data_IF_919434008202
#
_entry.id   IF_919434008202
#
_cell.length_a   1.000
_cell.length_b   1.000
_cell.length_c   1.000
_cell.angle_alpha   90.00
_cell.angle_beta   90.00
_cell.angle_gamma   90.00
#
_symmetry.space_group_name_H-M   'P 1'
#
loop_
_entity.id
_entity.type
_entity.pdbx_description
1 polymer ?
#
# COMPACT_ATOMS: atom_id res chain seq x y z
N UNK A 1 -7.80 -8.75 -25.96
CA UNK A 1 -7.48 -7.51 -26.40
C UNK A 1 -6.16 -6.99 -25.27
N UNK A 2 -5.12 -7.29 -25.78
CA UNK A 2 -3.70 -6.71 -24.79
C UNK A 2 -3.88 -5.32 -24.45
N UNK A 3 -4.28 -5.52 -23.09
CA UNK A 3 -3.35 -4.24 -22.19
C UNK A 3 -2.45 -4.54 -21.96
N UNK A 4 -1.43 -3.56 -22.56
CA UNK A 4 0.03 -3.40 -22.60
C UNK A 4 0.10 -2.55 -21.36
N UNK A 5 0.31 -2.59 -20.02
CA UNK A 5 0.71 -1.98 -18.96
C UNK A 5 2.43 -2.14 -19.41
N UNK A 6 2.84 -0.50 -19.24
CA UNK A 6 4.07 -0.32 -19.80
C UNK A 6 4.63 -0.29 -17.59
N UNK A 7 4.81 -1.54 -17.55
CA UNK A 7 5.96 -1.47 -17.07
C UNK A 7 7.32 -1.09 -17.14
N UNK A 8 7.90 -0.35 -16.34
CA UNK A 8 9.21 0.60 -16.38
C UNK A 8 10.19 -1.26 -16.23
N UNK A 9 10.76 -1.56 -17.56
CA UNK A 9 11.69 -2.70 -18.08
C UNK A 9 12.78 -2.19 -17.07
N UNK A 10 13.02 -3.05 -16.14
CA UNK A 10 14.66 -3.22 -15.10
C UNK A 10 15.62 -3.67 -16.40
N UNK A 11 16.26 -2.99 -17.13
CA UNK A 11 17.49 -3.57 -18.27
C UNK A 11 17.98 -4.82 -17.78
N UNK A 12 18.58 -5.55 -16.50
CA UNK A 12 18.92 -6.13 -16.09
C UNK A 12 18.17 -6.87 -15.13
N UNK A 13 17.30 -8.06 -15.64
CA UNK A 13 16.20 -8.90 -14.62
C UNK A 13 16.82 -9.91 -13.88
N UNK A 14 18.29 -9.12 -13.37
CA UNK A 14 19.00 -9.96 -12.03
C UNK A 14 20.26 -9.28 -11.28
N UNK A 15 20.80 -9.58 -10.07
CA UNK A 15 21.77 -9.32 -9.86
C UNK A 15 22.81 -9.45 -10.60
N UNK A 16 23.73 -8.37 -11.20
CA UNK A 16 24.41 -8.37 -12.37
C UNK A 16 25.92 -9.73 -11.29
N UNK A 17 26.12 -10.32 -12.30
CA UNK A 17 26.94 -11.48 -12.05
C UNK A 17 28.65 -11.07 -11.40
N UNK A 18 29.11 -10.85 -10.19
CA UNK A 18 29.86 -10.61 -9.75
C UNK A 18 30.17 -9.60 -8.26
N UNK A 19 29.03 -8.51 -8.16
CA UNK A 19 28.72 -8.13 -6.82
C UNK A 19 28.08 -7.95 -5.95
N UNK A 20 29.07 -8.09 -4.63
CA UNK A 20 27.99 -8.28 -3.60
C UNK A 20 27.08 -7.43 -3.19
N UNK A 21 25.91 -7.91 -3.52
CA UNK A 21 25.20 -7.17 -2.95
C UNK A 21 24.63 -6.88 -1.82
N UNK A 22 24.51 -5.17 -1.68
CA UNK A 22 24.17 -5.16 0.11
C UNK A 22 22.77 -3.67 0.10
N UNK A 23 22.12 -4.78 1.15
CA UNK A 23 20.90 -3.68 1.74
C UNK A 23 21.21 -3.31 3.10
N UNK A 24 20.88 -1.38 2.98
CA UNK A 24 20.93 -1.41 4.29
C UNK A 24 19.47 0.06 4.72
N UNK A 25 19.09 -0.50 5.82
CA UNK A 25 17.95 0.33 6.35
C UNK A 25 18.15 1.00 7.58
N UNK A 26 18.06 2.17 7.71
CA UNK A 26 17.67 2.60 9.05
C UNK A 26 16.73 3.63 9.05
N UNK A 27 16.11 4.22 10.70
CA UNK A 27 14.62 4.59 10.71
C UNK A 27 15.43 6.05 11.58
N UNK A 28 16.00 7.57 11.12
CA UNK A 28 15.75 8.27 11.86
C UNK A 28 14.75 8.68 12.87
N UNK A 29 15.29 8.73 14.19
CA UNK A 29 14.64 9.70 15.61
C UNK A 29 14.31 10.70 15.46
N UNK A 30 13.03 10.99 16.08
CA UNK A 30 13.06 12.72 16.38
C UNK A 30 12.37 14.03 15.11
N UNK A 31 11.08 13.22 14.47
CA UNK A 31 10.06 13.99 13.59
C UNK A 31 9.07 14.80 15.09
N UNK A 32 9.28 14.21 15.63
CA UNK A 32 8.16 14.95 16.27
C UNK A 32 6.54 14.10 16.29
N UNK A 33 5.63 14.84 16.56
CA UNK A 33 3.95 14.97 16.01
C UNK A 33 3.45 15.64 15.37
N UNK A 34 3.23 15.35 14.26
CA UNK A 34 2.80 15.81 12.75
C UNK A 34 1.63 16.33 13.18
N UNK A 35 1.14 17.46 12.54
CA UNK A 35 -0.09 17.92 12.85
C UNK A 35 -0.89 18.47 11.48
N UNK A 36 -2.37 18.33 11.53
CA UNK A 36 -2.86 18.65 10.55
C UNK A 36 -2.48 20.17 9.62
N UNK A 37 -2.30 20.54 8.19
CA UNK A 37 -1.48 21.71 7.94
C UNK A 37 0.22 21.49 7.80
N UNK A 38 1.05 20.83 8.88
CA UNK A 38 2.06 21.06 8.70
C UNK A 38 2.90 20.73 7.35
N UNK A 39 4.35 21.45 6.88
CA UNK A 39 5.07 21.15 5.42
C UNK A 39 5.55 19.56 5.94
N UNK A 40 4.75 18.56 5.97
CA UNK A 40 5.75 17.32 5.72
C UNK A 40 7.28 17.20 5.08
N UNK A 41 6.67 17.62 4.05
CA UNK A 41 8.17 17.70 3.28
C UNK A 41 9.68 18.46 3.77
N UNK A 42 9.09 19.46 4.61
CA UNK A 42 9.94 20.75 5.10
C UNK A 42 10.53 19.70 6.48
N UNK A 43 9.61 19.18 7.27
CA UNK A 43 10.13 18.52 8.68
C UNK A 43 10.85 17.09 8.20
N UNK A 44 10.55 16.04 7.00
CA UNK A 44 11.44 14.77 6.70
C UNK A 44 12.53 15.56 6.19
N UNK A 45 12.57 16.31 5.48
CA UNK A 45 14.08 17.23 5.22
C UNK A 45 14.72 17.32 6.18
N UNK A 46 14.53 18.15 7.15
CA UNK A 46 14.71 18.64 8.22
C UNK A 46 15.77 17.52 9.55
N UNK A 47 14.38 16.35 9.74
CA UNK A 47 15.12 15.29 10.06
C UNK A 47 15.80 14.73 9.21
N UNK A 48 15.92 14.35 7.99
CA UNK A 48 17.27 13.67 7.04
C UNK A 48 18.11 14.72 6.70
N UNK A 49 18.27 16.24 6.86
CA UNK A 49 19.53 16.80 7.17
C UNK A 49 20.35 16.72 8.49
N UNK A 50 19.82 16.16 9.40
CA UNK A 50 20.14 16.23 10.65
C UNK A 50 20.54 14.81 11.18
N UNK A 51 20.88 14.02 9.61
CA UNK A 51 21.36 12.60 9.71
C UNK A 51 22.87 12.50 10.15
N UNK A 52 23.39 11.83 10.88
CA UNK A 52 25.03 11.67 10.89
C UNK A 52 25.46 11.20 9.39
N UNK A 53 27.39 11.94 8.80
CA UNK A 53 27.50 12.28 7.83
C UNK A 53 27.51 10.85 7.39
N UNK A 54 27.54 9.67 7.95
CA UNK A 54 27.14 8.61 7.05
C UNK A 54 25.66 7.77 6.95
N UNK A 55 24.93 8.24 7.28
CA UNK A 55 23.62 8.21 6.88
C UNK A 55 22.69 9.23 6.23
N UNK A 56 23.99 10.44 5.61
CA UNK A 56 23.74 11.46 4.98
C UNK A 56 22.61 10.68 3.22
N UNK A 57 21.80 11.50 3.02
CA UNK A 57 20.96 10.91 1.75
C UNK A 57 21.45 10.66 0.48
N UNK A 58 21.84 9.83 -0.25
CA UNK A 58 22.71 10.01 -1.40
C UNK A 58 21.23 9.22 -2.74
N UNK A 59 22.10 9.09 -3.92
CA UNK A 59 22.03 9.21 -5.02
C UNK A 59 21.27 7.64 -5.42
N UNK A 60 20.12 6.89 -5.84
CA UNK A 60 19.52 5.74 -5.81
C UNK A 60 19.03 5.42 -4.08
N UNK A 61 19.45 6.11 -3.25
CA UNK A 61 18.01 6.32 -2.01
C UNK A 61 16.63 5.88 -2.37
N UNK A 62 15.80 5.21 -1.02
CA UNK A 62 14.47 5.13 -1.00
C UNK A 62 14.23 5.78 0.38
N UNK A 63 13.41 6.95 0.41
CA UNK A 63 12.99 7.65 1.29
C UNK A 63 11.13 6.75 1.59
N UNK A 64 11.24 6.22 3.06
CA UNK A 64 9.89 5.13 3.57
C UNK A 64 9.35 5.96 3.92
N UNK A 65 8.25 6.91 4.60
CA UNK A 65 7.18 7.10 5.31
C UNK A 65 5.52 6.62 5.52
N UNK A 66 5.31 6.38 7.05
CA UNK A 66 4.17 5.85 7.18
C UNK A 66 2.74 7.25 6.63
N UNK A 67 1.95 6.10 6.37
CA UNK A 67 1.03 6.56 6.05
C UNK A 67 -0.06 7.41 7.08
N UNK A 68 0.68 7.73 8.18
CA UNK A 68 -0.11 8.49 9.33
C UNK A 68 0.60 9.88 9.58
N UNK A 69 1.83 9.65 8.70
CA UNK A 69 1.85 11.30 9.22
C UNK A 69 1.63 12.21 7.98
N UNK A 70 1.49 11.36 6.83
CA UNK A 70 1.01 11.76 5.52
C UNK A 70 -0.40 12.78 5.88
N UNK A 71 -1.10 11.37 6.55
CA UNK A 71 -2.32 11.78 6.86
C UNK A 71 -2.69 12.74 7.23
N UNK A 72 -1.97 12.59 9.00
CA UNK A 72 -2.04 13.39 10.11
C UNK A 72 -1.82 15.20 9.04
N UNK A 73 -0.45 15.16 8.03
CA UNK A 73 0.10 16.65 7.82
C UNK A 73 -1.52 16.87 6.17
N UNK A 74 -2.13 16.04 5.93
CA UNK A 74 -2.90 16.50 4.83
C UNK A 74 -4.52 16.68 5.87
N UNK A 75 -4.61 16.50 6.88
CA UNK A 75 -6.16 17.33 7.94
C UNK A 75 -6.71 15.83 7.80
N UNK A 76 -6.20 14.20 7.30
CA UNK A 76 -7.28 13.65 7.22
C UNK A 76 -7.68 12.75 8.83
N UNK A 77 -6.89 13.56 9.75
CA UNK A 77 -7.94 13.17 11.08
C UNK A 77 -9.65 13.44 11.22
N UNK A 78 -10.58 13.03 11.35
CA UNK A 78 -11.99 12.95 11.07
C UNK A 78 -12.18 12.78 12.52
N UNK A 79 -13.60 13.89 12.76
CA UNK A 79 -13.77 13.56 14.25
C UNK A 79 -15.52 11.86 13.86
N UNK A 80 -15.35 10.87 14.29
CA UNK A 80 -15.69 10.37 14.71
C UNK A 80 -16.08 9.66 15.99
N UNK A 81 -17.51 9.87 16.19
CA UNK A 81 -18.44 9.46 17.63
C UNK A 81 -18.75 7.55 17.04
N UNK A 82 -18.35 6.95 15.73
CA UNK A 82 -18.29 5.19 15.35
C UNK A 82 -17.57 5.45 14.85
N UNK A 83 -16.50 4.44 14.81
CA UNK A 83 -15.25 4.00 13.84
C UNK A 83 -15.93 3.18 12.59
N UNK A 84 -16.50 2.27 13.18
CA UNK A 84 -17.91 1.62 12.06
C UNK A 84 -18.08 2.23 10.66
N UNK A 85 -18.86 3.69 11.28
CA UNK A 85 -19.68 4.78 10.21
C UNK A 85 -18.03 5.21 9.38
N UNK A 86 -17.19 5.64 10.34
CA UNK A 86 -15.98 6.03 9.56
C UNK A 86 -15.34 4.52 8.40
N UNK A 87 -15.36 3.70 8.53
CA UNK A 87 -14.95 2.50 7.93
C UNK A 87 -16.26 2.47 7.21
N UNK A 88 -17.22 2.24 6.60
CA UNK A 88 -17.89 2.18 6.08
C UNK A 88 -18.29 3.29 5.10
N UNK A 89 -17.68 4.47 5.77
CA UNK A 89 -17.80 5.64 4.34
C UNK A 89 -16.44 5.75 3.51
N UNK A 90 -15.49 5.29 3.90
CA UNK A 90 -14.28 4.80 3.12
C UNK A 90 -14.26 3.22 2.25
N UNK A 91 -15.55 2.26 2.46
CA UNK A 91 -15.70 1.58 1.72
C UNK A 91 -16.21 1.40 0.47
N UNK A 92 -15.67 0.47 -0.51
CA UNK A 92 -15.92 0.72 -1.71
C UNK A 92 -17.30 -0.54 -1.92
N UNK A 93 -16.46 -1.66 -1.37
CA UNK A 93 -17.32 -3.28 -0.86
C UNK A 93 -16.42 -3.63 -0.02
N UNK A 94 -17.48 -4.56 0.64
CA UNK A 94 -17.39 -5.84 1.45
C UNK A 94 -17.01 -6.87 1.03
N UNK A 95 -15.30 -7.17 1.10
CA UNK A 95 -15.02 -8.96 0.96
C UNK A 95 -15.77 -9.61 1.68
N UNK A 96 -15.17 -9.62 3.08
CA UNK A 96 -15.43 -10.59 4.05
C UNK A 96 -15.97 -9.85 5.60
N UNK A 97 -16.72 -10.32 5.84
CA UNK A 97 -17.28 -10.11 7.76
C UNK A 97 -17.25 -11.40 8.52
N UNK A 98 -16.40 -11.04 9.75
CA UNK A 98 -16.18 -11.96 10.71
C UNK A 98 -16.91 -11.10 12.08
N UNK A 99 -18.01 -11.70 12.41
CA UNK A 99 -18.11 -11.59 14.12
C UNK A 99 -17.82 -12.02 15.36
N UNK A 100 -17.61 -11.23 16.24
CA UNK A 100 -16.33 -11.17 17.03
C UNK A 100 -17.38 -10.78 18.62
N UNK A 101 -17.43 -11.57 19.50
CA UNK A 101 -18.06 -11.88 20.54
C UNK A 101 -17.96 -10.63 21.31
N UNK A 102 -18.41 -9.56 21.53
CA UNK A 102 -18.77 -8.57 22.45
C UNK A 102 -17.86 -7.46 21.61
N UNK A 103 -17.05 -7.28 20.56
CA UNK A 103 -16.80 -6.62 19.26
C UNK A 103 -17.28 -6.04 18.56
N UNK A 104 -17.18 -4.93 18.07
CA UNK A 104 -17.48 -4.85 16.43
C UNK A 104 -17.27 -6.06 15.51
N UNK A 105 -17.92 -6.29 14.27
CA UNK A 105 -17.52 -6.90 13.33
C UNK A 105 -15.93 -6.50 12.39
N UNK A 106 -15.21 -7.92 12.46
CA UNK A 106 -13.86 -7.50 11.49
C UNK A 106 -14.03 -7.35 10.36
N UNK A 107 -14.06 -6.99 9.50
CA UNK A 107 -14.47 -6.37 8.24
C UNK A 107 -13.38 -6.27 7.49
N UNK A 108 -13.03 -6.94 6.22
CA UNK A 108 -12.08 -7.08 5.15
C UNK A 108 -12.72 -6.35 4.07
N UNK A 109 -12.12 -5.31 3.55
CA UNK A 109 -13.27 -4.35 2.56
C UNK A 109 -12.29 -4.01 1.48
N UNK A 110 -12.57 -3.08 0.28
CA UNK A 110 -11.96 -2.95 -0.79
C UNK A 110 -11.95 -1.73 -0.31
N UNK A 111 -11.39 -0.47 -0.07
CA UNK A 111 -11.39 1.08 -0.22
C UNK A 111 -11.20 2.07 -1.10
N UNK A 112 -10.95 3.32 -1.02
CA UNK A 112 -11.32 3.94 -2.07
C UNK A 112 -9.83 3.84 -2.94
N UNK A 113 -9.23 3.48 -2.46
CA UNK A 113 -7.83 3.14 -3.41
C UNK A 113 -7.60 2.07 -3.80
N UNK A 114 -8.52 1.18 -3.76
CA UNK A 114 -8.46 -0.53 -4.14
C UNK A 114 -7.58 -1.48 -3.31
N UNK A 115 -7.15 -0.70 -2.20
CA UNK A 115 -6.13 -1.82 -1.31
C UNK A 115 -7.73 -2.48 -0.50
N UNK A 116 -7.78 -4.32 -0.52
CA UNK A 116 -8.35 -5.03 0.01
C UNK A 116 -7.96 -5.43 1.44
N UNK A 117 -8.30 -4.70 2.42
CA UNK A 117 -7.82 -4.68 3.77
C UNK A 117 -8.75 -4.73 4.88
N UNK A 118 -8.16 -4.96 6.18
CA UNK A 118 -9.20 -4.62 7.60
C UNK A 118 -9.55 -3.39 7.72
N UNK A 119 -10.75 -3.25 8.11
CA UNK A 119 -11.06 -1.74 8.30
C UNK A 119 -11.37 -0.25 7.16
N UNK A 120 -10.63 -0.90 6.19
CA UNK A 120 -10.41 0.39 4.80
C UNK A 120 -9.20 1.03 5.19
N UNK A 121 -8.53 0.84 6.46
CA UNK A 121 -7.00 1.23 6.41
C UNK A 121 -7.35 2.61 7.70
N UNK A 122 -8.82 2.55 7.93
CA UNK A 122 -8.66 3.59 9.04
C UNK A 122 -8.33 3.40 10.57
N UNK A 123 -7.71 3.75 11.40
CA UNK A 123 -6.90 3.70 12.21
C UNK A 123 -7.11 4.79 13.37
N UNK A 124 -7.23 3.85 14.52
CA UNK A 124 -8.16 4.50 15.83
C UNK A 124 -6.58 4.79 16.77
N UNK A 125 -5.20 4.01 16.37
CA UNK A 125 -4.96 4.17 17.13
C UNK A 125 -4.03 5.51 17.42
N UNK A 126 -3.67 5.75 18.51
CA UNK A 126 -2.97 7.37 18.51
C UNK A 126 -3.73 8.48 17.82
N UNK A 127 -4.81 9.16 18.17
CA UNK A 127 -5.58 9.53 17.47
C UNK A 127 -6.05 9.91 18.63
N UNK A 128 -6.63 11.62 18.94
CA UNK A 128 -7.17 11.91 20.11
C UNK A 128 -8.64 11.29 20.44
N UNK A 129 -9.15 11.51 21.49
CA UNK A 129 -10.38 10.83 22.04
C UNK A 129 -11.94 11.43 21.12
N UNK A 130 -12.03 10.35 20.10
CA UNK A 130 -13.16 10.76 19.51
C UNK A 130 -13.08 11.25 18.18
N UNK A 131 -11.60 10.74 17.82
CA UNK A 131 -11.28 10.96 16.10
C UNK A 131 -10.98 9.66 15.74
N UNK A 132 -10.74 9.49 14.50
CA UNK A 132 -9.96 8.26 13.29
C UNK A 132 -9.26 8.93 12.31
N UNK A 133 -8.48 8.59 12.16
CA UNK A 133 -7.47 8.79 11.01
C UNK A 133 -7.75 8.07 9.64
N UNK A 134 -8.15 8.41 8.62
CA UNK A 134 -8.24 8.14 7.89
C UNK A 134 -6.93 8.28 6.38
N UNK A 135 -6.74 7.08 5.58
CA UNK A 135 -5.93 6.99 4.66
C UNK A 135 -5.54 7.99 3.90
N UNK A 136 -4.09 8.79 3.36
CA UNK A 136 -3.95 9.99 2.22
C UNK A 136 -5.37 9.12 1.09
N UNK A 137 -5.73 10.95 0.64
CA UNK A 137 -6.61 10.53 -0.28
C UNK A 137 -5.82 10.15 -2.03
N UNK A 138 -4.59 10.58 -1.94
CA UNK A 138 -4.02 10.18 -3.11
C UNK A 138 -2.17 10.18 -2.61
N UNK A 139 -2.26 9.06 -2.06
CA UNK A 139 -0.81 8.70 -1.67
C UNK A 139 0.72 8.79 -2.26
N UNK A 140 0.13 8.39 -3.82
CA UNK A 140 0.69 8.42 -5.03
C UNK A 140 0.85 9.98 -5.20
N UNK A 141 0.09 10.83 -5.03
CA UNK A 141 0.70 12.00 -5.55
C UNK A 141 1.41 12.81 -4.12
N UNK A 142 1.29 12.00 -2.73
CA UNK A 142 2.08 12.85 -1.80
C UNK A 142 3.24 12.30 -1.51
N UNK A 143 3.66 10.96 -2.26
CA UNK A 143 4.91 10.32 -2.53
C UNK A 143 5.80 11.12 -3.59
N UNK A 144 5.31 11.42 -4.66
CA UNK A 144 5.80 12.60 -5.67
C UNK A 144 6.32 13.86 -5.21
N UNK A 145 4.83 14.66 -4.25
CA UNK A 145 5.17 16.05 -3.87
C UNK A 145 6.52 15.62 -2.81
N UNK A 146 6.44 14.50 -2.39
CA UNK A 146 7.07 14.58 -1.53
C UNK A 146 9.15 14.57 -1.87
N UNK A 147 8.76 13.62 -3.52
CA UNK A 147 10.14 13.39 -3.64
C UNK A 147 10.80 14.62 -4.05
N UNK A 148 9.72 15.42 -5.19
CA UNK A 148 10.06 16.79 -5.54
C UNK A 148 10.53 17.47 -4.48
N UNK A 149 10.45 17.81 -3.40
CA UNK A 149 10.65 18.63 -2.17
C UNK A 149 12.16 18.26 -1.91
N UNK A 150 12.53 16.89 -1.38
CA UNK A 150 13.65 16.42 -1.21
C UNK A 150 14.83 16.16 -2.28
N UNK A 151 14.28 16.03 -3.57
CA UNK A 151 15.45 15.78 -4.77
C UNK A 151 15.95 17.04 -4.79
N UNK A 152 14.91 18.44 -4.58
CA UNK A 152 15.71 20.23 -5.01
C UNK A 152 16.44 20.42 -3.31
N UNK A 153 15.86 19.68 -2.10
CA UNK A 153 16.88 20.03 -0.81
C UNK A 153 17.95 19.45 -0.98
N UNK A 154 18.35 18.76 -1.31
CA UNK A 154 19.50 17.45 -0.95
C UNK A 154 20.30 17.75 -2.14
N UNK A 155 19.47 18.15 -3.23
CA UNK A 155 20.38 18.11 -4.71
C UNK A 155 20.70 16.90 -5.56
N UNK A 156 19.73 16.23 -5.78
CA UNK A 156 19.89 14.85 -5.81
C UNK A 156 18.63 14.59 -7.10
N UNK A 157 19.46 13.94 -7.81
CA UNK A 157 18.46 13.42 -9.48
C UNK A 157 17.55 12.13 -8.93
N UNK A 158 18.28 11.20 -8.52
CA UNK A 158 17.25 9.91 -8.32
C UNK A 158 17.35 9.62 -6.56
N UNK A 159 16.24 9.93 -6.42
CA UNK A 159 15.58 9.48 -4.93
C UNK A 159 14.08 8.80 -5.72
N UNK A 160 14.02 7.44 -4.65
CA UNK A 160 12.80 6.70 -4.38
C UNK A 160 12.17 7.08 -3.22
N UNK A 161 10.77 7.69 -3.55
CA UNK A 161 9.35 8.10 -2.07
C UNK A 161 8.87 6.58 -1.81
N UNK A 162 8.24 6.18 -1.14
CA UNK A 162 7.38 4.93 -0.42
C UNK A 162 6.78 5.37 0.74
N UNK A 163 5.05 5.88 0.52
CA UNK A 163 4.34 5.67 1.46
C UNK A 163 3.53 4.46 1.87
N UNK A 164 3.76 4.38 3.36
CA UNK A 164 3.57 2.69 3.57
C UNK A 164 1.92 2.41 4.53
N UNK A 165 1.44 1.58 4.47
CA UNK A 165 0.76 1.31 5.97
C UNK A 165 1.19 -0.29 6.29
N UNK A 166 0.37 -0.65 7.25
CA UNK A 166 0.20 -1.66 7.45
C UNK A 166 -0.97 -2.62 7.07
N UNK A 167 -0.95 -3.39 6.95
CA UNK A 167 -1.36 -4.86 6.49
C UNK A 167 -1.91 -5.74 7.05
N UNK A 168 -2.84 -6.76 7.23
CA UNK A 168 -2.90 -8.11 7.29
C UNK A 168 -2.53 -8.93 5.81
N UNK A 169 -2.58 -9.81 5.50
CA UNK A 169 -2.46 -10.92 4.22
C UNK A 169 -3.20 -12.37 4.40
N UNK A 170 -4.18 -12.63 3.40
CA UNK A 170 -4.18 -13.65 3.36
C UNK A 170 -3.30 -15.27 3.91
N UNK A 171 -3.95 -16.03 4.91
CA UNK A 171 -3.38 -17.34 5.31
C UNK A 171 -1.96 -17.18 6.33
N UNK A 172 -1.82 -15.95 6.39
CA UNK A 172 -0.98 -16.02 7.53
C UNK A 172 -0.95 -14.72 8.39
N UNK A 173 -0.52 -15.32 9.50
CA UNK A 173 -0.71 -14.35 10.84
C UNK A 173 0.46 -13.09 10.74
N UNK A 174 0.21 -12.31 11.62
CA UNK A 174 0.80 -11.27 11.41
C UNK A 174 0.59 -10.12 10.69
N UNK A 175 1.00 -8.86 10.75
CA UNK A 175 1.14 -7.69 9.75
C UNK A 175 2.49 -7.40 8.71
N UNK A 176 2.16 -7.33 8.26
CA UNK A 176 3.76 -6.51 7.42
C UNK A 176 2.76 -5.12 6.83
N UNK A 177 3.81 -4.52 6.41
CA UNK A 177 3.87 -2.82 5.79
C UNK A 177 4.37 -3.13 4.49
N UNK A 178 2.95 -2.83 3.94
CA UNK A 178 2.55 -2.74 2.16
C UNK A 178 2.75 -0.78 1.70
N UNK A 179 3.03 -1.48 0.17
CA UNK A 179 3.01 0.45 -0.36
C UNK A 179 1.33 0.40 -0.56
N UNK A 180 1.57 2.02 -0.39
CA UNK A 180 0.01 2.51 -0.83
C UNK A 180 0.38 3.31 -1.41
N UNK A 181 1.36 4.32 -1.31
CA UNK A 181 1.70 5.56 -2.34
C UNK A 181 3.44 5.15 -2.69
N UNK A 182 4.02 5.43 -4.18
CA UNK A 182 5.16 5.74 -4.34
C UNK A 182 5.29 6.47 -5.53
N UNK A 183 6.74 7.07 -5.68
CA UNK A 183 7.69 7.74 -6.81
C UNK A 183 8.82 7.72 -6.53
N UNK A 184 9.18 7.83 -8.18
CA UNK A 184 10.41 7.43 -8.34
C UNK A 184 11.38 5.74 -7.87
N UNK A 185 10.70 5.07 -8.11
CA UNK A 185 11.09 3.73 -8.12
C UNK A 185 10.07 2.58 -8.10
N UNK A 186 10.64 1.87 -9.14
CA UNK A 186 9.82 0.55 -9.92
C UNK A 186 9.34 -0.17 -8.93
N UNK A 187 7.94 -0.36 -8.74
CA UNK A 187 7.13 -0.87 -8.04
C UNK A 187 6.72 -1.73 -8.15
N UNK A 188 7.33 -2.39 -9.13
CA UNK A 188 6.87 -3.87 -9.99
C UNK A 188 8.29 -4.25 -10.72
N UNK A 189 8.89 -5.39 -10.34
CA UNK A 189 9.35 -5.97 -11.83
C UNK A 189 9.06 -6.77 -12.40
N UNK A 190 8.69 -6.85 -13.57
CA UNK A 190 8.35 -7.89 -14.31
C UNK A 190 9.36 -8.63 -15.13
N UNK A 191 9.67 -10.40 -14.43
CA UNK A 191 10.66 -11.15 -15.43
C UNK A 191 10.07 -12.00 -15.89
N UNK A 192 8.67 -11.32 -16.53
CA UNK A 192 8.10 -12.38 -17.48
C UNK A 192 8.50 -12.10 -18.79
N UNK A 193 8.62 -13.04 -19.58
CA UNK A 193 9.49 -13.21 -20.81
C UNK A 193 11.23 -13.37 -20.91
N UNK A 194 11.95 -12.74 -19.88
CA UNK A 194 13.25 -13.29 -19.33
C UNK A 194 13.46 -14.73 -19.15
N UNK A 195 14.57 -15.12 -18.78
CA UNK A 195 15.19 -16.69 -18.85
C UNK A 195 15.95 -16.46 -17.39
N UNK A 196 15.32 -17.79 -16.76
CA UNK A 196 16.82 -17.85 -15.37
C UNK A 196 18.10 -18.28 -15.52
N UNK A 197 19.24 -18.50 -14.13
CA UNK A 197 20.13 -18.49 -14.60
C UNK A 197 21.02 -19.88 -15.00
N UNK A 198 19.64 -20.44 -15.52
CA UNK A 198 19.54 -22.00 -16.29
C UNK A 198 19.36 -22.04 -17.78
N UNK A 199 18.58 -20.50 -18.22
CA UNK A 199 18.51 -20.45 -19.49
C UNK A 199 16.95 -21.07 -19.87
N UNK A 200 15.64 -20.96 -18.72
CA UNK A 200 14.64 -21.49 -18.86
C UNK A 200 13.44 -20.27 -18.79
N UNK A 201 12.42 -20.23 -19.65
CA UNK A 201 11.63 -18.79 -19.08
C UNK A 201 10.94 -18.56 -17.80
N UNK A 202 11.18 -17.21 -17.92
CA UNK A 202 10.22 -16.71 -16.64
C UNK A 202 8.50 -16.38 -17.46
N UNK A 203 7.88 -17.13 -16.99
CA UNK A 203 6.59 -16.95 -16.97
C UNK A 203 5.24 -16.35 -16.22
N UNK A 204 5.55 -16.32 -14.64
CA UNK A 204 4.95 -15.63 -13.84
C UNK A 204 4.92 -14.91 -12.45
N UNK A 205 6.96 -14.35 -12.93
CA UNK A 205 7.74 -13.64 -11.99
C UNK A 205 7.49 -12.50 -12.08
N UNK A 206 7.00 -11.71 -11.39
CA UNK A 206 6.71 -10.45 -11.32
C UNK A 206 7.02 -10.37 -9.01
N UNK A 207 7.84 -9.39 -9.01
CA UNK A 207 8.43 -9.17 -7.65
C UNK A 207 7.86 -7.50 -7.21
N UNK A 208 7.01 -7.78 -6.34
CA UNK A 208 6.56 -6.14 -5.73
C UNK A 208 7.75 -5.64 -4.71
N UNK A 209 8.37 -5.07 -5.81
CA UNK A 209 9.67 -4.06 -5.02
C UNK A 209 9.38 -3.03 -3.86
N UNK A 210 8.09 -2.45 -4.11
CA UNK A 210 7.63 -1.32 -3.66
C UNK A 210 7.29 -2.06 -2.16
N UNK A 211 6.48 -3.18 -1.99
CA UNK A 211 6.33 -3.74 -1.00
C UNK A 211 7.39 -4.68 0.17
N UNK A 212 8.35 -5.10 -0.73
CA UNK A 212 9.92 -5.68 -0.36
C UNK A 212 10.31 -4.27 0.41
N UNK A 213 10.62 -3.09 -0.26
CA UNK A 213 11.24 -1.96 0.75
C UNK A 213 9.88 -1.03 1.71
N UNK A 214 8.61 -1.23 1.69
CA UNK A 214 7.99 -1.22 2.58
C UNK A 214 8.07 -2.21 3.97
N UNK A 215 8.24 -3.46 3.56
CA UNK A 215 8.24 -4.26 4.60
C UNK A 215 9.41 -4.31 5.23
N UNK A 216 10.62 -4.36 4.45
CA UNK A 216 11.98 -4.11 5.31
C UNK A 216 12.40 -2.96 6.13
N UNK A 217 11.65 -1.62 5.76
CA UNK A 217 11.62 -0.63 6.38
C UNK A 217 10.76 -0.36 7.57
N UNK A 218 9.93 -1.55 7.83
CA UNK A 218 9.09 -1.55 9.22
C UNK A 218 10.17 -2.23 10.30
N UNK A 219 10.93 -3.15 9.69
CA UNK A 219 12.09 -3.88 10.75
C UNK A 219 12.68 -2.85 11.87
N UNK A 220 12.97 -1.36 11.27
CA UNK A 220 13.72 -0.24 11.43
C UNK A 220 12.93 0.56 12.61
N UNK A 221 12.32 0.87 11.99
CA UNK A 221 10.86 1.94 12.05
C UNK A 221 10.33 1.73 12.96
N UNK A 222 9.79 0.14 13.32
CA UNK A 222 9.23 -0.78 15.13
C UNK A 222 7.83 0.15 15.00
N UNK A 223 6.93 -0.48 15.42
CA UNK A 223 5.50 0.15 15.50
C UNK A 223 4.91 1.02 16.69
N UNK A 224 5.95 1.22 17.39
CA UNK A 224 5.79 1.50 19.34
C UNK A 224 7.15 2.73 18.89
N UNK A 225 8.16 3.00 18.62
CA UNK A 225 9.19 3.68 18.16
C UNK A 225 8.81 5.20 18.05
N UNK A 226 8.03 5.68 17.23
CA UNK A 226 7.84 6.95 16.73
C UNK A 226 8.88 7.11 15.84
N UNK A 227 9.02 6.17 14.48
CA UNK A 227 9.97 6.41 13.58
C UNK A 227 9.09 6.46 12.69
N UNK A 228 8.45 7.49 11.93
CA UNK A 228 7.30 7.63 10.46
C UNK A 228 8.09 7.39 9.47
N UNK A 229 9.85 7.86 9.73
CA UNK A 229 10.81 7.69 8.36
C UNK A 229 11.75 6.91 8.04
N UNK A 230 11.68 6.15 7.40
CA UNK A 230 13.26 5.14 6.97
C UNK A 230 13.97 5.51 5.82
N UNK A 231 14.98 5.15 5.63
CA UNK A 231 16.16 5.54 4.43
C UNK A 231 15.99 3.75 4.22
N UNK A 232 15.92 3.12 3.06
CA UNK A 232 17.15 2.14 2.42
C UNK A 232 17.89 2.58 1.48
N UNK A 233 18.92 2.14 1.52
CA UNK A 233 19.89 1.85 0.19
C UNK A 233 20.75 0.90 0.24
N UNK A 234 21.08 0.64 -1.04
CA UNK A 234 21.46 -0.55 -2.05
C UNK A 234 20.38 -1.22 -3.34
N UNK A 235 19.29 -0.05 -3.49
CA UNK A 235 18.52 -0.13 -4.40
C UNK A 235 18.89 0.63 -5.72
N UNK A 236 19.83 0.99 -5.71
CA UNK A 236 19.41 2.47 -6.98
C UNK A 236 19.23 1.61 -8.28
N UNK A 237 19.25 0.34 -8.82
CA UNK A 237 18.68 -0.16 -9.98
C UNK A 237 17.38 0.10 -10.05
N UNK A 238 16.74 0.32 -9.18
CA UNK A 238 15.01 0.46 -9.01
C UNK A 238 14.57 2.10 -9.08
N UNK A 239 15.51 2.86 -8.93
CA UNK A 239 15.39 4.46 -8.32
C UNK A 239 15.57 5.07 -9.88
N UNK A 240 14.40 5.56 -10.56
CA UNK A 240 14.64 5.88 -12.27
C UNK A 240 14.72 7.41 -11.59
N UNK A 241 14.78 8.52 -12.77
CA UNK A 241 14.38 9.77 -13.08
C UNK A 241 13.15 9.89 -12.93
N UNK A 242 12.07 9.45 -13.82
CA UNK A 242 10.75 9.69 -13.59
C UNK A 242 9.98 9.44 -12.10
N UNK A 243 8.89 10.15 -11.87
CA UNK A 243 8.06 9.39 -10.74
C UNK A 243 7.54 7.89 -11.36
N UNK A 244 7.20 7.51 -12.08
CA UNK A 244 6.93 6.14 -12.42
C UNK A 244 5.13 5.94 -12.23
N UNK A 245 4.22 5.06 -12.30
CA UNK A 245 3.29 4.55 -12.14
C UNK A 245 2.73 4.85 -10.82
N UNK A 246 3.36 5.00 -10.05
CA UNK A 246 2.45 4.84 -8.47
C UNK A 246 2.13 3.36 -8.08
N UNK A 247 2.14 3.16 -7.05
CA UNK A 247 2.00 2.04 -6.11
C UNK A 247 0.03 1.48 -6.11
N UNK A 248 -0.03 2.25 -6.79
CA UNK A 248 -1.83 1.81 -7.23
C UNK A 248 -1.39 0.84 -8.55
N UNK A 249 -0.20 0.82 -9.31
CA UNK A 249 -0.04 -0.41 -10.15
C UNK A 249 0.34 -1.94 -9.63
N UNK A 250 0.37 -1.64 -8.05
CA UNK A 250 0.23 -2.97 -7.53
C UNK A 250 -0.79 -3.71 -7.31
N UNK A 251 -2.46 -2.28 -7.24
CA UNK A 251 -3.32 -2.87 -6.58
C UNK A 251 -4.08 -4.16 -7.79
N UNK A 252 -4.46 -5.27 -7.79
CA UNK A 252 -5.23 -6.15 -8.48
C UNK A 252 -6.28 -5.26 -9.13
N UNK A 253 -7.15 -5.19 -10.41
CA UNK A 253 -8.09 -5.01 -10.33
C UNK A 253 -9.18 -6.46 -10.18
N UNK A 254 -10.04 -6.01 -10.08
CA UNK A 254 -11.13 -6.57 -9.71
C UNK A 254 -11.89 -7.56 -10.75
N UNK A 255 -11.48 -7.51 -12.03
CA UNK A 255 -11.56 -8.68 -13.06
C UNK A 255 -10.49 -9.48 -12.88
N UNK A 256 -9.86 -9.38 -12.62
CA UNK A 256 -8.49 -10.72 -12.34
C UNK A 256 -8.50 -10.96 -10.72
N UNK A 257 -9.19 -10.62 -10.09
CA UNK A 257 -9.30 -10.81 -8.59
C UNK A 257 -9.88 -12.13 -8.84
N UNK A 258 -9.11 -13.55 -8.15
CA UNK A 258 -9.29 -14.57 -7.25
C UNK A 258 -10.32 -14.64 -6.15
N UNK A 259 -9.86 -14.12 -5.09
CA UNK A 259 -10.05 -14.17 -3.73
C UNK A 259 -11.63 -12.63 -4.11
N UNK A 260 -12.09 -12.90 -4.88
CA UNK A 260 -13.33 -11.57 -4.60
C UNK A 260 -14.53 -11.38 -3.51
N UNK A 261 -14.79 -12.58 -2.95
CA UNK A 261 -15.26 -12.92 -1.97
C UNK A 261 -14.63 -13.98 -0.69
N UNK A 262 -15.31 -13.23 0.28
CA UNK A 262 -15.09 -14.55 1.55
C UNK A 262 -16.11 -15.58 1.48
N UNK A 263 -15.13 -16.54 1.92
CA UNK A 263 -15.99 -18.00 1.91
C UNK A 263 -17.23 -18.01 1.87
N UNK A 264 -17.66 -17.20 3.51
CA UNK A 264 -19.04 -17.22 3.90
C UNK A 264 -19.83 -16.49 3.15
N UNK A 265 -19.47 -15.48 2.37
CA UNK A 265 -20.14 -14.65 1.49
C UNK A 265 -20.56 -15.30 0.38
N UNK A 266 -19.34 -16.10 -0.38
CA UNK A 266 -19.66 -16.89 -1.35
C UNK A 266 -20.66 -17.74 -1.30
N UNK A 267 -20.60 -18.57 0.01
CA UNK A 267 -21.50 -19.54 -0.03
C UNK A 267 -23.01 -18.91 0.20
N UNK A 268 -23.12 -17.75 0.87
CA UNK A 268 -24.37 -17.56 1.49
C UNK A 268 -24.86 -17.19 -0.20
N UNK A 269 -24.25 -15.74 -0.91
CA UNK A 269 -24.50 -15.86 -2.13
C UNK A 269 -25.00 -16.75 -3.22
N UNK A 270 -24.47 -17.49 -3.55
CA UNK A 270 -24.90 -18.88 -4.18
C UNK A 270 -26.13 -19.87 -3.64
N UNK A 271 -26.14 -20.09 -2.10
CA UNK A 271 -27.19 -20.29 -1.83
C UNK A 271 -28.72 -19.80 -1.96
N UNK A 272 -28.62 -18.56 -1.89
CA UNK A 272 -29.66 -17.87 -2.11
C UNK A 272 -30.27 -17.52 -3.34
N UNK A 273 -28.63 -17.34 -4.47
CA UNK A 273 -29.68 -17.32 -6.38
C UNK A 273 -29.68 -18.64 -6.35
N UNK A 274 -29.53 -20.05 -5.87
CA UNK A 274 -29.77 -21.47 -6.46
C UNK A 274 -31.56 -21.50 -5.26
N UNK A 275 -31.48 -21.53 -4.41
CA UNK A 275 -32.94 -20.73 -3.67
C UNK A 275 -33.81 -20.28 -4.27
N UNK A 276 -33.41 -18.98 -4.84
CA UNK A 276 -34.45 -18.05 -6.08
C UNK A 276 -35.07 -18.54 -7.06
N UNK A 277 -33.97 -19.82 -7.92
CA UNK A 277 -33.95 -20.41 -8.97
C UNK A 277 -34.91 -21.28 -8.41
N UNK A 278 -34.63 -22.30 -7.28
CA UNK A 278 -35.81 -23.44 -7.69
C UNK A 278 -37.15 -22.68 -7.02
N UNK A 279 -36.96 -21.78 -6.60
CA UNK A 279 -38.23 -21.41 -5.88
C UNK A 279 -39.30 -21.00 -7.29
N UNK A 280 -38.76 -20.30 -8.06
CA UNK A 280 -39.34 -19.52 -9.18
C UNK A 280 -39.24 -21.15 -10.38
N UNK A 281 -38.78 -22.47 -10.33
CA UNK A 281 -39.25 -23.62 -11.00
C UNK A 281 -40.06 -23.88 -10.74
N UNK A 282 -40.50 -24.55 -8.98
CA UNK A 282 -41.01 -24.92 -8.73
C UNK A 282 -42.23 -24.59 -7.85
N UNK A 283 -42.37 -23.10 -8.31
CA UNK A 283 -43.67 -22.06 -7.89
C UNK A 283 -44.87 -22.23 -9.09
N UNK A 284 -43.99 -22.57 -10.40
CA UNK A 284 -45.06 -22.37 -11.38
C UNK A 284 -45.57 -21.03 -11.76
N UNK A 285 -44.96 -19.84 -11.87
CA UNK A 285 -45.51 -18.37 -11.72
C UNK A 285 -44.56 -18.07 -12.73
N UNK A 286 -45.65 -18.46 -14.03
CA UNK A 286 -45.24 -17.05 -14.91
C UNK A 286 -45.66 -15.89 -15.02
N UNK A 287 -44.82 -14.85 -15.37
CA UNK A 287 -45.25 -13.70 -14.91
C UNK A 287 -46.58 -13.36 -15.63
N UNK A 288 -47.54 -12.75 -14.70
CA UNK A 288 -48.53 -12.27 -14.83
C UNK A 288 -48.88 -11.07 -16.01
N UNK A 289 -49.48 -11.15 -17.18
CA UNK A 289 -49.83 -10.44 -17.86
C UNK A 289 -49.81 -8.99 -17.97
N UNK A 290 -49.05 -7.83 -18.12
CA UNK A 290 -50.09 -6.39 -17.47
C UNK A 290 -50.77 -6.62 -18.34
N UNK A 291 -51.72 -5.42 -16.72
CA UNK A 291 -53.32 -4.82 -16.99
C UNK A 291 -53.01 -3.42 -17.37
#
# INVERSE_FOLDING_TARGET
MTSGGTGAVVPDGGAREGDDARLSVWAPSGLGEVRPGDDLAALVGDLLAGAPPGDALAEGDVVVVTSKVVSKAEGRVVAAADREQAITDETVRVVATRERPGQPPLRIVENHLGLVMAAAGVDASNTPDGTVLLLPLDPDASARALRAALRDRFGLDRLGVVVTDTAGRAWRDGLVDVAIGAAGIVVAEDLRGGTDAHGRPLSVTVTAVADEVASASELVRGKTAGRPVAVVRGLGRYVGDDDGPGARALVRPSADDLFREGSAEAYDRGYRDGFGEGFREGSGNEPLPAR
#
